data_IF_420993336688
#
_entry.id   IF_420993336688
#
_cell.length_a   1.000
_cell.length_b   1.000
_cell.length_c   1.000
_cell.angle_alpha   90.00
_cell.angle_beta   90.00
_cell.angle_gamma   90.00
#
_symmetry.space_group_name_H-M   'P 1'
#
loop_
_entity.id
_entity.type
_entity.pdbx_description
1 polymer ?
#
# COMPACT_ATOMS: atom_id res chain seq x y z
N UNK A 1 -10.45 0.96 -11.89
CA UNK A 1 -8.92 0.89 -11.26
C UNK A 1 -8.93 1.67 -9.92
N UNK A 2 -8.02 0.94 -9.28
CA UNK A 2 -8.26 2.02 -7.82
C UNK A 2 -6.87 3.20 -7.47
N UNK A 3 -7.78 4.41 -7.44
CA UNK A 3 -6.99 5.55 -6.98
C UNK A 3 -5.93 4.81 -6.43
N UNK A 4 -4.46 4.86 -6.73
CA UNK A 4 -3.60 5.20 -5.60
C UNK A 4 -3.47 5.39 -4.43
N UNK A 5 -3.71 5.46 -3.36
CA UNK A 5 -2.82 6.12 -1.83
C UNK A 5 -1.33 6.58 -2.15
N UNK A 6 -1.54 7.99 -2.34
CA UNK A 6 -0.35 8.92 -2.06
C UNK A 6 0.05 8.51 -0.79
N UNK A 7 0.96 7.92 -0.96
CA UNK A 7 2.09 7.70 0.52
C UNK A 7 3.11 8.84 -0.54
N UNK A 8 3.71 10.25 -0.43
CA UNK A 8 4.65 10.69 -0.49
C UNK A 8 6.32 10.05 0.04
N UNK A 9 6.11 8.99 -0.34
CA UNK A 9 7.72 8.14 -0.75
C UNK A 9 8.45 9.39 -1.51
N UNK A 10 9.35 10.23 -0.57
CA UNK A 10 10.36 10.93 -0.72
C UNK A 10 11.60 10.17 -1.44
N UNK A 11 11.38 9.62 -2.27
CA UNK A 11 12.64 8.99 -2.88
C UNK A 11 13.97 9.89 -3.19
N UNK A 12 13.76 10.74 -2.68
CA UNK A 12 14.53 12.19 -3.24
C UNK A 12 15.20 12.84 -2.01
N UNK A 13 14.94 12.61 -0.61
CA UNK A 13 15.78 12.84 -0.03
C UNK A 13 16.78 11.64 1.22
N UNK A 14 17.76 12.21 0.69
CA UNK A 14 19.15 11.39 1.10
C UNK A 14 19.55 11.92 1.82
N UNK A 15 20.15 11.47 3.60
CA UNK A 15 20.61 12.41 4.27
C UNK A 15 22.06 11.97 4.02
N UNK A 16 22.69 13.44 4.03
CA UNK A 16 24.35 13.68 3.42
C UNK A 16 24.87 12.21 4.51
N UNK A 17 24.43 12.10 5.44
CA UNK A 17 24.95 11.28 6.62
C UNK A 17 24.37 10.21 7.21
N UNK A 18 25.17 8.69 7.02
CA UNK A 18 24.31 7.41 7.11
C UNK A 18 23.84 7.03 8.30
N UNK A 19 23.97 7.91 9.39
CA UNK A 19 23.23 8.01 10.39
C UNK A 19 21.89 8.47 10.50
N UNK A 20 21.63 9.42 9.75
CA UNK A 20 20.47 10.31 9.54
C UNK A 20 19.60 9.57 9.17
N UNK A 21 17.96 9.31 9.82
CA UNK A 21 16.59 9.27 8.94
C UNK A 21 15.90 10.51 9.46
N UNK A 22 16.04 10.59 7.88
CA UNK A 22 15.07 11.59 7.55
C UNK A 22 13.45 11.45 7.74
N UNK A 23 13.18 11.95 8.55
CA UNK A 23 11.42 11.42 8.63
C UNK A 23 10.83 12.92 8.20
N UNK A 24 10.27 13.50 7.27
CA UNK A 24 9.59 14.79 6.75
C UNK A 24 8.02 14.00 7.71
N UNK A 25 8.54 14.89 8.56
CA UNK A 25 7.07 15.46 9.70
C UNK A 25 6.22 16.48 8.77
N UNK A 26 5.16 16.14 7.74
CA UNK A 26 4.73 17.48 7.26
C UNK A 26 3.66 18.45 8.16
N UNK A 27 3.78 19.19 7.85
CA UNK A 27 2.40 20.39 9.24
C UNK A 27 1.65 20.25 8.64
N UNK A 28 0.62 20.44 9.66
CA UNK A 28 -0.88 19.48 9.54
C UNK A 28 -1.37 20.87 7.90
N UNK A 29 -1.22 22.01 8.26
CA UNK A 29 -1.80 22.74 7.30
C UNK A 29 -1.49 22.64 5.63
N UNK A 30 -0.23 22.42 5.53
CA UNK A 30 0.16 22.21 3.94
C UNK A 30 -0.30 20.54 3.59
N UNK A 31 -0.51 19.53 4.27
CA UNK A 31 -1.71 18.64 3.76
C UNK A 31 -2.97 19.37 3.21
N UNK A 32 -3.89 19.31 4.12
CA UNK A 32 -5.31 19.45 3.97
C UNK A 32 -4.83 20.29 1.99
N UNK A 33 -3.91 21.37 1.85
CA UNK A 33 -3.54 22.13 1.15
C UNK A 33 -3.67 21.19 -0.61
N UNK A 34 -2.72 20.22 -0.17
CA UNK A 34 -2.58 19.65 -1.15
C UNK A 34 -3.54 18.44 -1.36
N UNK A 35 -4.50 18.05 -0.41
CA UNK A 35 -5.54 17.32 -0.90
C UNK A 35 -7.04 17.82 -1.75
N UNK A 36 -6.88 19.81 -1.45
CA UNK A 36 -7.64 20.59 -2.26
C UNK A 36 -7.23 20.64 -3.64
N UNK A 37 -5.60 20.56 -3.51
CA UNK A 37 -5.36 20.83 -4.99
C UNK A 37 -5.38 19.42 -5.81
N UNK A 38 -5.42 18.03 -4.94
CA UNK A 38 -5.41 17.01 -5.30
C UNK A 38 -7.17 17.26 -6.27
N UNK A 39 -7.96 17.39 -5.50
CA UNK A 39 -9.40 17.43 -5.95
C UNK A 39 -9.43 18.02 -6.62
N UNK A 40 -9.28 19.44 -6.93
CA UNK A 40 -9.17 20.26 -8.63
C UNK A 40 -8.56 19.98 -9.57
N UNK A 41 -7.16 19.32 -9.38
CA UNK A 41 -7.09 18.38 -10.17
C UNK A 41 -7.96 17.28 -11.03
N UNK A 42 -8.07 16.33 -9.58
CA UNK A 42 -9.12 15.38 -10.09
C UNK A 42 -10.25 15.83 -11.20
N UNK A 43 -10.45 16.56 -10.59
CA UNK A 43 -11.88 17.70 -11.18
C UNK A 43 -11.66 18.34 -12.57
N UNK A 44 -10.45 19.07 -12.80
CA UNK A 44 -10.05 19.94 -14.32
C UNK A 44 -9.74 18.51 -15.02
N UNK A 45 -9.51 16.82 -14.73
CA UNK A 45 -9.40 16.00 -15.51
C UNK A 45 -9.69 15.02 -15.56
N UNK A 46 -10.90 15.31 -15.24
CA UNK A 46 -12.39 14.61 -15.35
C UNK A 46 -12.61 13.24 -14.57
N UNK A 47 -12.05 13.20 -13.46
CA UNK A 47 -11.49 11.95 -12.22
C UNK A 47 -12.56 12.22 -11.54
N UNK A 48 -13.07 11.54 -11.04
CA UNK A 48 -14.20 11.76 -9.80
C UNK A 48 -13.51 11.17 -9.17
N UNK A 49 -13.19 11.35 -7.32
CA UNK A 49 -13.02 11.25 -6.05
C UNK A 49 -13.65 9.92 -5.57
N UNK A 50 -13.51 9.17 -4.62
CA UNK A 50 -14.48 8.18 -4.06
C UNK A 50 -14.77 8.90 -2.94
N UNK A 51 -15.98 9.17 -2.72
CA UNK A 51 -16.62 9.64 -1.75
C UNK A 51 -16.46 8.77 -0.34
N UNK A 52 -16.60 7.47 -0.57
CA UNK A 52 -15.69 6.56 0.67
C UNK A 52 -14.56 6.47 1.43
N UNK A 53 -14.05 7.68 0.74
CA UNK A 53 -12.84 8.13 1.28
C UNK A 53 -12.61 8.26 2.80
N UNK A 54 -11.65 7.15 3.39
CA UNK A 54 -11.28 6.97 4.99
C UNK A 54 -10.03 7.65 5.13
N UNK A 55 -10.61 8.54 6.32
CA UNK A 55 -9.18 9.02 6.99
C UNK A 55 -8.23 8.09 8.14
N UNK A 56 -7.32 8.05 8.21
CA UNK A 56 -6.53 7.33 9.55
C UNK A 56 -5.50 8.44 9.82
N UNK A 57 -5.46 8.85 11.05
CA UNK A 57 -4.40 10.14 11.76
C UNK A 57 -3.72 8.98 12.65
N UNK A 58 -2.22 9.12 12.68
CA UNK A 58 -1.06 8.15 12.97
C UNK A 58 -0.76 9.78 13.85
N UNK A 59 -1.20 10.32 15.83
CA UNK A 59 -1.02 10.72 16.24
C UNK A 59 -0.06 10.63 17.74
N UNK A 60 0.98 10.93 17.58
CA UNK A 60 1.91 10.98 18.51
C UNK A 60 2.33 11.60 19.62
N UNK A 61 1.58 12.68 19.64
CA UNK A 61 1.94 14.04 20.52
C UNK A 61 1.11 13.86 21.68
N UNK A 62 2.30 14.11 22.74
CA UNK A 62 1.58 13.76 24.12
C UNK A 62 -0.11 14.66 24.97
N UNK A 63 -0.25 15.35 23.92
CA UNK A 63 -1.18 16.46 24.24
C UNK A 63 -1.72 15.81 22.61
N UNK A 64 -3.25 15.43 23.03
CA UNK A 64 -3.67 15.04 21.94
C UNK A 64 -4.94 16.17 21.54
N UNK A 65 -4.78 16.84 20.70
CA UNK A 65 -6.09 17.44 20.45
C UNK A 65 -6.68 17.02 19.15
N UNK A 66 -8.11 17.83 19.22
CA UNK A 66 -8.79 17.33 18.05
C UNK A 66 -9.11 17.61 16.71
N UNK A 67 -8.57 16.85 15.64
CA UNK A 67 -7.88 16.74 14.69
C UNK A 67 -9.37 17.28 13.55
N UNK A 68 -9.52 18.52 13.20
CA UNK A 68 -10.00 19.34 12.23
C UNK A 68 -10.64 17.50 10.84
N UNK A 69 -11.36 17.45 10.89
CA UNK A 69 -11.92 16.10 9.34
C UNK A 69 -11.18 17.45 8.24
N UNK A 70 -11.08 16.31 7.69
CA UNK A 70 -10.66 16.90 5.68
C UNK A 70 -12.03 17.35 5.28
N UNK A 71 -12.12 17.81 4.47
CA UNK A 71 -13.14 18.01 3.17
C UNK A 71 -12.32 17.76 1.58
N UNK A 72 -13.18 16.73 1.22
CA UNK A 72 -13.11 17.01 -0.31
C UNK A 72 -14.51 17.10 -0.97
N UNK A 73 -14.03 17.97 -1.84
CA UNK A 73 -15.68 18.82 -2.44
C UNK A 73 -16.15 19.13 -1.94
N UNK A 74 -16.33 19.02 -0.17
CA UNK A 74 -17.46 20.01 0.41
C UNK A 74 -17.91 19.02 1.52
N UNK A 75 -17.17 17.95 1.00
CA UNK A 75 -18.07 16.79 1.94
C UNK A 75 -16.98 16.07 3.04
N UNK A 76 -16.95 16.00 4.51
CA UNK A 76 -15.84 15.96 5.70
C UNK A 76 -15.89 14.52 5.50
N UNK A 77 -14.44 13.92 5.57
CA UNK A 77 -14.19 12.53 5.15
C UNK A 77 -14.52 11.97 6.52
N UNK A 78 -14.53 10.78 6.54
CA UNK A 78 -14.73 10.03 7.63
C UNK A 78 -13.34 9.62 8.66
N UNK A 79 -13.07 10.19 9.53
CA UNK A 79 -12.02 9.58 10.43
C UNK A 79 -12.60 8.53 10.87
N UNK A 80 -11.46 7.67 10.94
CA UNK A 80 -11.66 5.54 11.32
C UNK A 80 -10.10 5.57 12.27
N UNK A 81 -10.74 4.37 13.16
CA UNK A 81 -9.66 4.17 13.92
C UNK A 81 -8.55 2.93 13.58
N UNK A 82 -9.25 2.01 12.60
CA UNK A 82 -8.80 1.18 12.08
C UNK A 82 -9.19 1.00 10.50
N UNK A 83 -7.85 0.59 9.73
CA UNK A 83 -8.92 0.48 8.01
C UNK A 83 -7.87 -1.04 7.40
N UNK A 84 -8.15 -1.82 6.69
CA UNK A 84 -7.54 -2.42 6.00
C UNK A 84 -7.16 -1.95 4.32
N UNK A 85 -5.93 -1.92 4.54
CA UNK A 85 -4.54 -1.59 3.36
C UNK A 85 -4.33 -3.07 3.13
N UNK A 86 -4.48 -3.12 1.31
CA UNK A 86 -4.02 -4.25 1.09
C UNK A 86 -3.39 -5.33 1.87
N UNK A 87 -4.90 -5.83 2.47
CA UNK A 87 -5.00 -6.98 3.26
C UNK A 87 -4.36 -6.83 4.42
N UNK A 88 -3.89 -5.93 4.83
CA UNK A 88 -3.16 -5.48 6.51
C UNK A 88 -4.04 -4.66 6.90
N UNK A 89 -4.65 -5.32 8.12
CA UNK A 89 -4.84 -3.83 8.88
C UNK A 89 -4.49 -2.79 9.54
N UNK A 90 -4.30 -1.66 9.56
CA UNK A 90 -3.53 -0.39 10.11
C UNK A 90 -4.07 0.11 10.91
N UNK A 91 -4.05 -0.02 12.47
CA UNK A 91 -4.80 0.83 13.52
C UNK A 91 -4.03 1.87 13.45
N UNK A 92 -4.70 3.18 14.07
CA UNK A 92 -4.26 3.81 14.36
C UNK A 92 -3.59 4.28 15.74
N UNK A 93 -3.37 3.43 17.07
CA UNK A 93 -2.66 2.99 17.80
C UNK A 93 -1.02 2.16 17.40
N UNK A 94 -0.89 1.69 15.87
CA UNK A 94 -0.36 1.78 15.28
C UNK A 94 0.07 -0.40 15.99
N UNK A 95 -1.37 -0.93 16.73
CA UNK A 95 -1.00 -1.93 17.33
C UNK A 95 -1.55 -2.99 15.98
N UNK A 96 -0.65 -4.49 16.32
CA UNK A 96 -0.86 -5.06 14.74
C UNK A 96 -2.03 -5.83 15.35
N UNK A 97 -2.81 -6.46 16.58
CA UNK A 97 -3.70 -7.30 17.18
C UNK A 97 -5.22 -7.57 15.72
N UNK A 98 -5.62 -6.12 15.95
CA UNK A 98 -6.61 -6.60 14.74
C UNK A 98 -5.87 -7.30 13.44
N UNK A 99 -4.60 -7.12 12.74
CA UNK A 99 -4.17 -7.80 11.73
C UNK A 99 -3.82 -9.02 11.94
N UNK A 100 -3.11 -9.66 13.37
CA UNK A 100 -2.96 -10.81 13.94
C UNK A 100 -4.26 -11.85 13.66
N UNK A 101 -5.25 -11.05 14.52
CA UNK A 101 -6.60 -11.62 14.73
C UNK A 101 -7.02 -12.27 13.43
N UNK A 102 -6.59 -11.46 12.01
CA UNK A 102 -7.08 -11.46 11.04
C UNK A 102 -7.03 -12.80 10.26
N UNK A 103 -5.18 -12.50 10.38
CA UNK A 103 -4.25 -13.50 9.55
C UNK A 103 -4.67 -15.47 10.38
N UNK A 104 -5.04 -15.52 11.42
CA UNK A 104 -4.92 -16.62 12.83
C UNK A 104 -6.28 -16.86 11.82
N UNK A 105 -7.09 -16.03 11.63
CA UNK A 105 -8.64 -16.49 11.38
C UNK A 105 -8.62 -17.50 9.89
N UNK A 106 -7.92 -16.28 9.40
CA UNK A 106 -7.67 -17.06 7.81
C UNK A 106 -6.81 -18.18 7.61
N UNK A 107 -5.93 -18.63 8.81
CA UNK A 107 -5.05 -19.74 8.55
C UNK A 107 -5.62 -20.64 9.16
N UNK A 108 -6.58 -20.52 10.58
CA UNK A 108 -7.63 -21.50 11.23
C UNK A 108 -8.39 -22.44 9.86
N UNK A 109 -9.17 -21.49 9.43
CA UNK A 109 -9.47 -21.94 8.04
C UNK A 109 -8.40 -22.90 6.87
N UNK A 110 -7.24 -22.69 6.52
CA UNK A 110 -6.42 -23.46 5.98
C UNK A 110 -5.63 -24.57 6.68
N UNK A 111 -5.99 -24.67 7.83
CA UNK A 111 -5.97 -25.93 8.92
C UNK A 111 -6.72 -26.78 8.90
N UNK A 112 -7.79 -26.26 8.48
CA UNK A 112 -8.95 -27.25 8.14
C UNK A 112 -8.96 -28.44 6.80
N UNK A 113 -8.57 -27.65 5.80
CA UNK A 113 -7.70 -28.10 4.87
C UNK A 113 -6.86 -29.24 4.89
N UNK A 114 -5.75 -28.95 5.62
CA UNK A 114 -4.21 -29.78 5.91
C UNK A 114 -4.83 -30.78 6.49
N UNK A 115 -5.70 -30.65 7.88
CA UNK A 115 -6.37 -32.10 8.32
C UNK A 115 -6.94 -32.80 7.58
N UNK A 116 -7.78 -32.22 6.60
CA UNK A 116 -8.33 -33.00 5.49
C UNK A 116 -7.56 -34.19 5.03
N UNK A 117 -6.55 -32.94 3.81
CA UNK A 117 -5.57 -33.60 3.51
C UNK A 117 -4.57 -35.09 4.52
N UNK A 118 -4.65 -34.84 5.15
CA UNK A 118 -4.00 -35.22 6.06
C UNK A 118 -4.58 -36.60 6.58
N UNK A 119 -5.85 -36.48 6.67
CA UNK A 119 -7.04 -37.67 6.57
C UNK A 119 -7.27 -38.59 5.31
N UNK A 120 -6.63 -38.08 4.13
CA UNK A 120 -6.63 -38.63 3.09
C UNK A 120 -4.88 -39.68 2.62
N UNK A 121 -4.59 -39.43 3.85
CA UNK A 121 -2.94 -40.68 3.52
C UNK A 121 -2.02 -39.99 3.09
N UNK A 122 -2.23 -38.40 2.37
CA UNK A 122 -1.28 -37.49 1.90
C UNK A 122 0.21 -37.70 2.44
N UNK A 123 1.53 -37.68 1.78
CA UNK A 123 2.26 -38.14 2.05
C UNK A 123 2.88 -36.68 3.11
N UNK A 124 3.99 -36.53 3.90
CA UNK A 124 4.68 -35.49 4.70
C UNK A 124 5.12 -34.40 3.98
N UNK A 125 5.84 -34.69 2.95
CA UNK A 125 6.13 -33.18 2.07
C UNK A 125 5.09 -32.93 1.47
N UNK A 126 3.92 -33.47 0.61
CA UNK A 126 2.79 -32.96 0.27
C UNK A 126 1.99 -31.80 1.20
N UNK A 127 2.38 -32.53 2.73
CA UNK A 127 1.63 -31.55 3.55
C UNK A 127 2.45 -29.97 4.00
N UNK A 128 3.86 -30.81 4.06
CA UNK A 128 4.57 -29.24 4.35
C UNK A 128 4.58 -28.38 3.15
N UNK A 129 4.75 -28.84 1.62
CA UNK A 129 4.42 -28.17 0.52
C UNK A 129 3.03 -27.19 0.23
N UNK A 130 1.88 -27.70 1.37
CA UNK A 130 0.12 -27.02 1.87
C UNK A 130 0.76 -26.31 2.47
N UNK A 131 1.12 -26.40 3.42
CA UNK A 131 1.55 -25.08 4.68
C UNK A 131 2.27 -24.41 4.04
N UNK A 132 3.31 -24.13 3.22
CA UNK A 132 4.01 -23.34 3.05
C UNK A 132 3.55 -22.67 1.86
N UNK A 133 2.72 -23.13 0.89
CA UNK A 133 2.34 -22.28 -0.08
C UNK A 133 0.71 -21.71 0.57
N UNK A 134 0.15 -21.90 1.14
CA UNK A 134 -1.08 -21.47 1.99
C UNK A 134 -0.70 -21.08 2.97
N UNK A 135 -0.75 -21.36 4.03
CA UNK A 135 -0.76 -21.13 5.63
C UNK A 135 0.83 -20.14 5.64
N UNK A 136 1.60 -20.41 5.38
CA UNK A 136 2.81 -20.03 5.65
C UNK A 136 2.88 -18.34 4.90
N UNK A 137 2.95 -18.52 3.89
CA UNK A 137 2.49 -17.44 2.93
C UNK A 137 1.18 -16.43 3.59
N UNK A 138 0.35 -16.92 3.90
CA UNK A 138 -0.50 -15.77 4.67
C UNK A 138 0.00 -15.11 6.02
N UNK A 139 0.55 -15.69 6.90
CA UNK A 139 0.86 -15.44 7.89
C UNK A 139 2.63 -14.87 7.92
N UNK A 140 3.02 -14.52 6.90
CA UNK A 140 3.81 -14.25 6.67
C UNK A 140 4.66 -12.98 5.60
N UNK A 141 2.82 -12.85 4.90
CA UNK A 141 2.51 -11.57 4.53
C UNK A 141 2.82 -10.51 4.51
N UNK A 142 3.84 -9.10 4.14
CA UNK A 142 4.52 -8.37 4.51
C UNK A 142 4.89 -8.25 6.03
N UNK A 143 5.27 -9.73 6.46
CA UNK A 143 5.72 -9.59 8.04
C UNK A 143 6.90 -8.77 9.12
N UNK A 144 7.75 -7.96 7.84
CA UNK A 144 8.90 -7.11 7.96
C UNK A 144 8.26 -6.18 8.32
N UNK A 145 6.90 -5.19 8.43
CA UNK A 145 6.37 -4.02 8.48
C UNK A 145 5.35 -4.48 9.88
N UNK A 146 5.44 -5.45 10.20
CA UNK A 146 3.93 -5.77 11.47
C UNK A 146 4.60 -6.46 12.65
N UNK A 147 5.63 -7.87 12.42
CA UNK A 147 5.64 -8.84 12.98
C UNK A 147 7.01 -7.99 14.22
N UNK A 148 7.38 -7.28 14.16
CA UNK A 148 8.26 -6.66 14.79
C UNK A 148 7.65 -5.64 16.21
N UNK A 149 6.22 -5.15 15.95
CA UNK A 149 5.81 -4.64 16.70
C UNK A 149 4.86 -5.39 17.38
N UNK A 150 4.76 -6.34 17.27
CA UNK A 150 3.72 -7.19 17.74
C UNK A 150 3.51 -7.47 19.27
N UNK A 151 2.48 -7.45 20.33
CA UNK A 151 2.78 -7.91 21.67
C UNK A 151 3.08 -9.26 21.70
N UNK A 152 3.44 -9.58 22.62
CA UNK A 152 3.89 -11.06 23.31
C UNK A 152 2.39 -11.95 23.05
N UNK A 153 1.65 -11.83 23.15
CA UNK A 153 0.17 -12.68 22.79
C UNK A 153 -0.21 -12.87 21.76
N UNK A 154 0.17 -11.57 20.63
CA UNK A 154 -0.07 -11.84 19.17
C UNK A 154 1.18 -12.95 18.87
N UNK A 155 2.23 -12.52 18.96
CA UNK A 155 3.23 -13.87 18.55
C UNK A 155 3.03 -15.06 18.90
N UNK A 156 2.55 -15.43 20.25
CA UNK A 156 2.18 -16.65 21.04
C UNK A 156 0.93 -17.04 19.82
N UNK A 157 -0.16 -16.27 20.04
CA UNK A 157 -1.26 -16.93 18.70
C UNK A 157 -0.52 -17.57 17.45
N UNK A 158 -0.04 -16.97 16.76
CA UNK A 158 0.62 -17.02 15.16
C UNK A 158 1.61 -17.94 15.37
N UNK A 159 2.20 -18.30 16.33
CA UNK A 159 3.06 -19.41 16.65
C UNK A 159 2.06 -20.66 16.87
N UNK A 160 1.08 -20.26 18.16
CA UNK A 160 0.13 -21.92 18.03
C UNK A 160 0.00 -22.39 16.65
N UNK A 161 -0.70 -21.68 15.81
CA UNK A 161 -1.09 -22.33 14.29
C UNK A 161 -0.13 -22.62 13.44
N UNK A 162 1.51 -22.58 13.70
CA UNK A 162 2.40 -23.13 13.07
C UNK A 162 2.70 -24.31 13.69
N UNK A 163 3.10 -24.54 15.15
CA UNK A 163 2.88 -25.63 16.10
C UNK A 163 1.68 -26.56 15.85
N UNK A 164 0.54 -26.26 15.38
CA UNK A 164 -0.91 -27.03 14.91
C UNK A 164 -0.48 -27.56 13.76
N UNK A 165 -0.17 -27.18 12.46
CA UNK A 165 0.26 -27.72 11.29
C UNK A 165 1.59 -28.39 11.68
N UNK A 166 2.12 -27.91 12.05
CA UNK A 166 3.79 -29.20 12.33
C UNK A 166 3.39 -30.46 12.85
N UNK A 167 2.03 -30.60 14.21
CA UNK A 167 1.92 -31.63 14.61
C UNK A 167 0.79 -32.86 13.73
N UNK A 168 0.00 -31.31 12.06
CA UNK A 168 -0.47 -32.30 11.53
C UNK A 168 0.45 -33.00 10.40
N UNK A 169 1.35 -32.36 9.86
CA UNK A 169 2.29 -32.84 9.23
C UNK A 169 3.42 -34.14 9.32
N UNK A 170 3.56 -34.01 10.46
CA UNK A 170 4.35 -34.69 11.08
C UNK A 170 6.02 -34.55 10.95
N UNK A 171 6.55 -33.18 10.45
CA UNK A 171 7.63 -32.76 10.16
C UNK A 171 7.81 -31.25 10.89
N UNK A 172 9.15 -31.02 10.76
CA UNK A 172 9.49 -29.67 11.45
C UNK A 172 8.95 -28.35 10.75
N UNK A 173 8.75 -27.09 10.96
CA UNK A 173 8.17 -26.11 10.25
C UNK A 173 8.51 -25.38 11.12
N UNK A 174 9.50 -23.64 10.11
CA UNK A 174 10.14 -22.84 11.21
C UNK A 174 9.37 -21.76 11.74
N UNK A 175 9.81 -21.55 12.90
CA UNK A 175 9.03 -20.46 13.90
C UNK A 175 8.60 -19.13 12.74
N UNK A 176 7.69 -18.53 13.01
CA UNK A 176 7.14 -16.88 12.73
C UNK A 176 8.73 -15.95 13.11
N UNK A 177 9.27 -16.52 13.97
CA UNK A 177 10.36 -15.09 14.64
C UNK A 177 11.47 -15.83 13.53
N UNK A 178 11.71 -16.81 13.27
CA UNK A 178 13.00 -16.89 12.20
C UNK A 178 13.00 -16.91 10.75
N UNK A 179 11.95 -16.73 10.09
CA UNK A 179 10.99 -16.19 9.30
C UNK A 179 11.42 -14.72 8.81
N UNK A 180 10.74 -14.05 9.96
CA UNK A 180 10.69 -12.32 10.04
C UNK A 180 12.63 -11.71 10.36
N UNK A 181 13.29 -12.72 10.94
CA UNK A 181 14.43 -12.44 11.22
C UNK A 181 15.84 -12.60 9.74
N UNK A 182 15.16 -13.96 9.57
CA UNK A 182 15.76 -13.85 8.08
C UNK A 182 15.42 -12.70 6.86
N UNK A 183 13.72 -12.65 6.60
CA UNK A 183 13.77 -11.66 6.07
C UNK A 183 14.17 -9.97 6.19
N UNK A 184 14.10 -9.95 7.65
CA UNK A 184 14.80 -8.53 8.02
C UNK A 184 16.29 -8.45 7.72
N UNK A 185 16.99 -9.15 7.59
CA UNK A 185 18.25 -9.44 8.19
C UNK A 185 18.20 -9.47 6.17
N UNK A 186 17.93 -9.90 5.37
CA UNK A 186 17.98 -9.83 3.72
C UNK A 186 17.41 -8.81 3.39
N UNK A 187 17.18 -7.81 4.00
CA UNK A 187 16.85 -6.34 3.92
C UNK A 187 17.67 -5.25 3.48
N UNK A 188 19.22 -5.77 3.07
CA UNK A 188 20.05 -4.32 2.57
C UNK A 188 19.40 -4.45 1.28
N UNK A 189 19.89 -3.22 0.78
CA UNK A 189 19.45 -1.96 0.43
C UNK A 189 18.22 -2.39 -0.41
N UNK A 190 16.82 -2.12 -0.04
CA UNK A 190 15.73 -2.37 -0.54
C UNK A 190 15.50 -2.72 -2.23
N UNK A 191 15.74 -4.07 -2.28
CA UNK A 191 15.28 -4.68 -3.91
C UNK A 191 13.50 -4.10 -3.94
N UNK A 192 13.26 -2.51 -4.80
CA UNK A 192 12.16 -1.84 -4.91
C UNK A 192 11.77 -3.48 -5.72
N UNK A 193 10.43 -3.14 -5.49
CA UNK A 193 9.21 -3.81 -6.54
C UNK A 193 9.80 -3.43 -8.21
N UNK A 194 10.78 -4.24 -9.01
CA UNK A 194 11.16 -4.29 -10.21
C UNK A 194 10.14 -4.14 -11.18
N UNK A 195 8.99 -3.73 -11.00
CA UNK A 195 7.73 -3.77 -12.33
C UNK A 195 8.78 -3.17 -13.17
N UNK A 196 8.90 -4.14 -14.26
CA UNK A 196 9.38 -3.92 -15.85
C UNK A 196 8.60 -2.65 -16.16
N UNK A 197 8.56 -1.47 -16.98
CA UNK A 197 8.43 -0.98 -17.70
C UNK A 197 7.97 0.44 -16.99
N UNK A 198 9.23 1.13 -17.16
CA UNK A 198 9.59 2.30 -17.63
C UNK A 198 10.40 2.50 -19.43
N UNK A 199 9.11 2.72 -20.37
CA UNK A 199 9.93 3.11 -21.22
C UNK A 199 10.07 5.00 -20.88
N UNK A 200 10.82 5.59 -21.35
CA UNK A 200 11.43 6.81 -20.77
C UNK A 200 10.49 7.95 -21.74
N UNK A 201 9.75 8.65 -21.30
CA UNK A 201 9.17 9.26 -21.84
C UNK A 201 10.21 11.09 -21.59
N UNK A 202 10.88 10.66 -22.14
CA UNK A 202 12.28 11.93 -22.57
C UNK A 202 11.16 13.16 -22.92
N UNK A 203 10.95 14.09 -22.44
CA UNK A 203 10.19 15.62 -22.81
C UNK A 203 11.39 16.23 -24.02
N UNK A 204 10.84 16.23 -24.59
CA UNK A 204 11.93 16.67 -25.76
C UNK A 204 11.73 18.35 -25.66
N UNK A 205 12.71 19.29 -25.50
CA UNK A 205 12.91 21.05 -25.27
C UNK A 205 12.69 21.46 -26.49
N UNK A 206 11.53 21.42 -27.07
CA UNK A 206 11.13 22.66 -28.03
C UNK A 206 9.94 23.05 -28.42
N UNK A 207 9.20 23.79 -27.47
CA UNK A 207 8.59 24.64 -27.92
C UNK A 207 9.40 26.30 -27.94
N UNK A 208 9.12 27.05 -28.95
CA UNK A 208 10.00 28.48 -29.33
C UNK A 208 9.07 29.52 -28.09
N UNK A 209 9.59 30.11 -27.51
CA UNK A 209 9.16 31.49 -27.14
C UNK A 209 9.31 32.17 -27.89
N UNK A 210 7.91 32.55 -28.48
CA UNK A 210 7.43 33.44 -29.18
C UNK A 210 6.82 34.88 -28.70
N UNK A 211 7.03 35.70 -28.66
CA UNK A 211 6.44 37.44 -28.49
C UNK A 211 5.83 37.79 -29.56
N UNK A 212 4.79 38.86 -29.38
CA UNK A 212 4.23 39.58 -30.33
C UNK A 212 2.69 40.18 -29.90
N UNK A 213 2.42 41.01 -29.38
CA UNK A 213 1.88 42.62 -30.27
C UNK A 213 0.35 41.95 -30.21
N UNK A 214 -0.61 42.62 -29.74
CA UNK A 214 -2.17 42.64 -30.25
C UNK A 214 -2.68 43.04 -31.03
N UNK A 215 -4.41 42.90 -31.61
CA UNK A 215 -5.01 43.69 -32.32
C UNK A 215 -6.53 43.30 -32.21
N UNK A 216 -7.34 44.32 -31.64
CA UNK A 216 -8.74 43.93 -31.54
C UNK A 216 -9.70 43.42 -32.90
N UNK A 217 -11.16 43.01 -32.47
CA UNK A 217 -11.57 42.79 -33.59
C UNK A 217 -13.20 41.73 -32.97
N UNK A 218 -13.87 42.01 -33.42
CA UNK A 218 -15.32 41.32 -33.39
C UNK A 218 -15.98 39.76 -33.65
N UNK A 219 -17.02 39.55 -32.60
CA UNK A 219 -18.06 37.76 -33.15
C UNK A 219 -18.49 37.61 -34.50
N UNK A 220 -18.90 36.65 -34.68
CA UNK A 220 -19.12 35.36 -34.30
C UNK A 220 -19.63 34.33 -35.56
N UNK A 221 -20.16 33.19 -35.56
CA UNK A 221 -20.04 31.36 -35.35
C UNK A 221 -20.32 30.45 -36.59
N UNK A 222 -18.97 29.39 -36.56
CA UNK A 222 -19.51 28.31 -36.81
C UNK A 222 -19.13 27.95 -38.14
N UNK A 223 -18.46 26.42 -37.96
CA UNK A 223 -18.16 25.32 -38.55
C UNK A 223 -17.23 24.41 -38.51
N UNK A 224 -17.87 23.48 -38.63
CA UNK A 224 -17.16 21.90 -38.44
C UNK A 224 -15.96 21.82 -39.17
N UNK A 225 -14.87 21.42 -38.93
CA UNK A 225 -14.08 20.72 -39.77
C UNK A 225 -12.94 20.02 -38.93
N UNK A 226 -12.32 18.62 -39.50
CA UNK A 226 -11.04 17.94 -39.51
C UNK A 226 -10.73 17.21 -38.06
N UNK A 227 -10.61 16.49 -37.52
CA UNK A 227 -9.64 15.02 -37.10
C UNK A 227 -8.82 14.87 -38.10
N UNK A 228 -7.33 14.78 -37.44
CA UNK A 228 -6.38 14.20 -38.13
C UNK A 228 -6.35 12.93 -37.98
N UNK A 229 -6.69 11.88 -38.65
CA UNK A 229 -5.91 10.82 -38.37
C UNK A 229 -3.97 10.47 -38.19
N UNK A 230 -3.62 9.29 -37.66
CA UNK A 230 -2.20 9.11 -37.64
C UNK A 230 -1.63 9.08 -36.49
N UNK A 231 -1.57 8.19 -35.71
CA UNK A 231 -0.78 6.83 -35.97
C UNK A 231 -0.79 5.63 -35.59
N UNK A 232 -1.50 4.77 -36.20
CA UNK A 232 -1.33 3.06 -35.76
C UNK A 232 -0.34 2.59 -35.06
N UNK A 233 -0.83 1.49 -33.87
CA UNK A 233 0.64 0.55 -33.56
C UNK A 233 1.55 0.13 -34.52
N UNK A 234 2.90 -0.48 -34.31
CA UNK A 234 3.61 -0.98 -34.49
C UNK A 234 3.48 -2.31 -33.63
N UNK A 235 3.47 -3.44 -33.88
CA UNK A 235 3.67 -4.64 -32.88
C UNK A 235 4.99 -5.35 -32.89
N UNK A 236 5.86 -5.15 -31.43
CA UNK A 236 6.04 -6.56 -31.55
C UNK A 236 6.59 -6.59 -29.86
#
# INVERSE_FOLDING_TARGET
MSPFLYSLFTHDCRALHGSNTIIKITIESAYREEVDRLATWCHNNNLLLNTNTKELVLDFRRKTDIHPPIHINGAAVEHVSSFKFLGIHLSQDLTWTTNCSSLVKKAHQRLFFLRTLKKNHLSSDILVNFYRCTIERILTSCVTVWYGNCSASDRKALQKVVKTAQRIAGAPLPAIEDIYRRRAVTGGPRRSLKTPVTQRMDCSPSCPLGGATGASGQNPPGSEQLLPHCCLPAEL
#
